data_IF_674508218501
#
_entry.id   IF_674508218501
#
_cell.length_a   1.000
_cell.length_b   1.000
_cell.length_c   1.000
_cell.angle_alpha   90.00
_cell.angle_beta   90.00
_cell.angle_gamma   90.00
#
_symmetry.space_group_name_H-M   'P 1'
#
loop_
_entity.id
_entity.type
_entity.pdbx_description
1 polymer ?
#
# COMPACT_ATOMS: atom_id res chain seq x y z
N UNK A 1 21.34 0.13 -14.68
CA UNK A 1 20.22 0.74 -14.89
C UNK A 1 19.19 0.81 -14.02
N UNK A 2 18.15 1.73 -13.68
CA UNK A 2 17.26 1.49 -12.93
C UNK A 2 15.69 0.73 -13.45
N UNK A 3 15.37 0.08 -12.22
CA UNK A 3 14.44 -0.41 -13.12
C UNK A 3 13.11 -0.42 -12.59
N UNK A 4 12.23 -0.15 -13.02
CA UNK A 4 10.72 0.66 -13.01
C UNK A 4 9.78 -0.58 -12.42
N UNK A 5 9.42 -0.56 -11.67
CA UNK A 5 8.09 -1.62 -11.25
C UNK A 5 6.69 -1.52 -11.86
N UNK A 6 6.44 0.14 -11.42
CA UNK A 6 5.38 0.37 -12.08
C UNK A 6 5.57 2.03 -12.99
N UNK A 7 5.03 1.89 -14.22
CA UNK A 7 5.12 3.26 -14.83
C UNK A 7 3.60 3.79 -15.21
N UNK A 8 2.87 5.06 -15.40
CA UNK A 8 2.14 4.90 -15.86
C UNK A 8 2.14 6.02 -16.91
N UNK A 9 1.21 6.36 -18.43
CA UNK A 9 1.08 7.09 -19.54
C UNK A 9 0.16 7.82 -19.59
N UNK A 10 -0.23 9.18 -19.27
CA UNK A 10 -1.18 10.10 -19.61
C UNK A 10 -2.30 9.17 -18.52
N UNK A 11 -2.09 8.59 -17.48
CA UNK A 11 -3.38 8.05 -17.07
C UNK A 11 -4.32 9.05 -16.61
N UNK A 12 -5.47 8.65 -16.84
CA UNK A 12 -6.75 9.30 -16.50
C UNK A 12 -7.89 8.74 -15.79
N UNK A 13 -8.66 8.87 -14.39
CA UNK A 13 -9.57 7.93 -14.03
C UNK A 13 -10.91 9.61 -13.84
N UNK A 14 -11.93 8.64 -14.38
CA UNK A 14 -13.29 10.00 -14.61
C UNK A 14 -14.21 9.09 -14.58
N UNK A 15 -15.12 9.10 -13.17
CA UNK A 15 -16.19 9.19 -12.78
C UNK A 15 -17.48 9.77 -13.28
N UNK A 16 -18.61 9.00 -13.32
CA UNK A 16 -19.93 9.92 -14.24
C UNK A 16 -20.92 9.37 -12.71
N UNK A 17 -21.57 10.53 -12.57
CA UNK A 17 -22.86 10.20 -11.68
C UNK A 17 -23.59 11.20 -12.20
N UNK A 18 -25.35 10.43 -12.29
CA UNK A 18 -26.25 11.30 -12.78
C UNK A 18 -25.70 12.15 -13.89
N UNK A 19 -25.00 11.52 -15.13
CA UNK A 19 -24.75 12.69 -16.08
C UNK A 19 -23.92 13.93 -15.97
N UNK A 20 -23.04 13.98 -14.49
CA UNK A 20 -22.04 14.65 -14.40
C UNK A 20 -20.70 13.93 -14.42
N UNK A 21 -19.21 14.00 -15.05
CA UNK A 21 -18.30 13.69 -15.24
C UNK A 21 -17.44 14.58 -14.31
N UNK A 22 -16.75 13.41 -13.32
CA UNK A 22 -15.59 14.00 -12.61
C UNK A 22 -14.69 13.55 -13.18
N UNK A 23 -13.59 14.00 -13.38
CA UNK A 23 -11.99 14.34 -13.91
C UNK A 23 -11.50 13.94 -12.54
N UNK A 24 -11.00 12.73 -12.18
CA UNK A 24 -10.07 12.72 -10.61
C UNK A 24 -8.47 12.88 -10.95
N UNK A 25 -8.34 12.16 -11.56
CA UNK A 25 -7.14 12.18 -11.78
C UNK A 25 -7.16 12.15 -13.41
N UNK A 26 -6.43 12.75 -13.89
CA UNK A 26 -5.89 13.69 -15.36
C UNK A 26 -4.36 13.98 -15.80
N UNK A 27 -4.00 12.96 -16.65
CA UNK A 27 -3.06 12.79 -17.12
C UNK A 27 -1.53 12.43 -16.94
N UNK A 28 -1.68 11.50 -15.78
CA UNK A 28 -0.60 11.53 -15.03
C UNK A 28 0.36 10.66 -15.09
N UNK A 29 1.51 11.13 -15.57
CA UNK A 29 2.81 10.03 -16.03
C UNK A 29 3.28 10.18 -14.26
N UNK A 30 3.86 8.47 -14.14
CA UNK A 30 4.54 8.34 -13.10
C UNK A 30 5.02 7.25 -13.45
N UNK A 31 6.24 7.32 -12.76
CA UNK A 31 7.47 6.33 -12.84
C UNK A 31 7.73 5.31 -11.07
N UNK A 32 7.64 4.54 -10.38
CA UNK A 32 7.80 3.68 -9.24
C UNK A 32 9.03 2.74 -9.48
N UNK A 33 10.01 3.09 -8.81
CA UNK A 33 11.25 2.19 -9.25
C UNK A 33 10.90 0.97 -8.24
N UNK A 34 11.50 -0.17 -8.58
CA UNK A 34 11.40 -1.15 -7.68
C UNK A 34 12.33 -1.36 -6.40
N UNK A 35 11.84 -1.78 -5.73
CA UNK A 35 12.48 -1.20 -3.52
C UNK A 35 12.56 0.32 -3.35
N UNK A 36 11.68 1.00 -3.90
CA UNK A 36 11.32 2.07 -2.97
C UNK A 36 10.21 1.99 -2.28
N UNK A 37 9.96 3.01 -1.76
CA UNK A 37 8.31 3.62 -0.49
C UNK A 37 8.14 4.81 -0.85
N UNK A 38 7.45 4.14 -1.79
CA UNK A 38 7.18 5.63 -2.58
C UNK A 38 5.34 5.87 -1.70
N UNK A 39 5.63 7.13 -1.16
CA UNK A 39 3.93 7.96 -0.32
C UNK A 39 3.23 8.93 -1.39
N UNK A 40 2.15 8.46 -1.28
CA UNK A 40 1.57 9.80 -2.10
C UNK A 40 0.30 10.30 -1.49
N UNK A 41 1.45 11.35 -1.41
CA UNK A 41 0.06 12.46 -0.24
C UNK A 41 -0.87 13.64 -0.73
N UNK A 42 -1.69 14.31 -0.48
CA UNK A 42 -2.18 15.39 -0.77
C UNK A 42 -3.68 15.27 0.16
N UNK A 43 -4.19 16.51 0.28
CA UNK A 43 -5.64 16.45 0.93
C UNK A 43 -6.98 15.61 0.21
N UNK A 44 -7.97 15.93 1.18
CA UNK A 44 -9.19 14.83 1.43
C UNK A 44 -9.83 14.67 0.31
N UNK A 45 -10.04 13.93 -0.78
CA UNK A 45 -10.92 13.74 -2.29
C UNK A 45 -9.92 14.32 -3.36
N UNK A 46 -8.41 14.65 -3.07
CA UNK A 46 -7.50 14.82 -4.14
C UNK A 46 -7.42 13.71 -5.22
N UNK A 47 -7.82 12.58 -5.30
CA UNK A 47 -8.25 11.13 -5.69
C UNK A 47 -6.67 10.26 -5.56
N UNK A 48 -6.06 10.24 -4.11
CA UNK A 48 -5.26 9.11 -4.07
C UNK A 48 -5.53 7.83 -3.88
N UNK A 49 -6.29 7.44 -3.55
CA UNK A 49 -6.85 6.03 -3.30
C UNK A 49 -7.28 5.76 -4.46
N UNK A 50 -7.58 6.63 -5.29
CA UNK A 50 -7.78 6.46 -7.09
C UNK A 50 -7.69 6.27 -7.48
N UNK A 51 -5.98 6.76 -7.39
CA UNK A 51 -4.64 6.66 -8.38
C UNK A 51 -4.47 5.35 -7.57
N UNK A 52 -4.32 4.72 -6.37
CA UNK A 52 -4.02 3.73 -5.63
C UNK A 52 -4.18 2.42 -6.76
N UNK A 53 -5.60 2.51 -6.06
CA UNK A 53 -6.68 1.38 -7.38
C UNK A 53 -6.42 1.34 -8.55
N UNK A 54 -6.04 2.48 -9.04
CA UNK A 54 -5.81 2.32 -10.59
C UNK A 54 -4.44 1.64 -10.92
N UNK A 55 -3.49 1.91 -9.99
CA UNK A 55 -2.09 1.26 -10.52
C UNK A 55 -2.00 0.14 -9.74
N UNK A 56 -2.87 -0.06 -9.24
CA UNK A 56 -3.06 -1.72 -8.46
C UNK A 56 -3.53 -2.54 -9.67
N UNK A 57 -4.76 -2.27 -10.74
CA UNK A 57 -5.38 -2.43 -11.03
C UNK A 57 -6.56 -3.43 -10.70
N UNK A 58 -6.98 -2.68 -9.24
CA UNK A 58 -8.10 -2.50 -7.91
C UNK A 58 -9.40 -2.42 -9.36
N UNK A 59 -8.97 -0.84 -9.94
CA UNK A 59 -9.77 -0.40 -10.70
C UNK A 59 -9.67 0.25 -12.07
N UNK A 60 -10.09 -0.12 -12.95
CA UNK A 60 -9.39 0.27 -14.45
C UNK A 60 -9.47 2.02 -14.80
N UNK A 61 -8.12 2.56 -15.55
CA UNK A 61 -8.13 3.65 -15.68
C UNK A 61 -9.36 4.18 -16.76
N UNK A 62 -9.88 5.32 -16.93
CA UNK A 62 -10.73 5.58 -17.87
C UNK A 62 -9.95 6.15 -19.30
N UNK A 63 -8.56 6.13 -19.50
CA UNK A 63 -7.42 6.45 -20.83
C UNK A 63 -6.11 6.59 -19.72
N UNK A 64 -5.66 6.05 -21.08
CA UNK A 64 -3.89 6.02 -20.59
C UNK A 64 -3.41 4.31 -20.62
N UNK A 65 -2.63 4.60 -19.73
CA UNK A 65 -1.54 3.26 -19.45
C UNK A 65 -1.48 3.55 -18.26
N UNK A 66 -0.84 1.63 -17.76
CA UNK A 66 -0.72 1.36 -16.35
C UNK A 66 0.23 0.25 -17.22
N UNK A 67 1.71 0.33 -16.68
CA UNK A 67 2.42 -0.67 -17.06
C UNK A 67 3.42 -1.23 -15.69
N UNK A 68 3.67 -2.43 -15.57
CA UNK A 68 3.77 -3.27 -14.63
C UNK A 68 4.91 -4.33 -14.99
N UNK A 69 5.97 -4.16 -14.46
CA UNK A 69 7.38 -4.42 -15.29
C UNK A 69 6.94 -4.90 -16.34
N UNK A 70 7.42 -3.63 -16.85
CA UNK A 70 6.90 -3.67 -18.75
C UNK A 70 6.37 -4.06 -18.97
N UNK A 71 4.81 -4.86 -18.54
CA UNK A 71 3.95 -5.28 -19.22
C UNK A 71 2.42 -4.19 -19.11
N UNK A 72 1.87 -4.27 -19.84
CA UNK A 72 0.37 -2.87 -19.61
C UNK A 72 -0.90 -3.85 -19.33
N UNK A 73 -1.32 -3.29 -18.50
CA UNK A 73 -2.20 -4.49 -17.30
C UNK A 73 -3.98 -3.63 -17.52
N UNK A 74 -4.47 -2.56 -18.53
CA UNK A 74 -5.11 -1.85 -18.71
C UNK A 74 -6.22 -1.98 -19.28
N UNK A 75 -5.68 -3.12 -20.48
CA UNK A 75 -6.42 -3.67 -21.25
C UNK A 75 -6.79 -4.98 -20.52
N UNK A 76 -6.31 -5.50 -19.80
CA UNK A 76 -6.77 -6.92 -19.47
C UNK A 76 -8.46 -7.07 -18.84
N UNK A 77 -8.53 -8.66 -19.01
CA UNK A 77 -9.96 -8.92 -18.23
C UNK A 77 -9.97 -8.21 -16.96
N UNK A 78 -11.50 -8.36 -16.25
CA UNK A 78 -11.13 -8.58 -15.23
C UNK A 78 -10.80 -10.11 -14.21
N UNK A 79 -10.98 -10.86 -14.88
CA UNK A 79 -10.31 -12.40 -14.40
C UNK A 79 -8.99 -12.13 -14.35
N UNK A 80 -7.92 -11.58 -15.80
CA UNK A 80 -6.76 -11.28 -15.85
C UNK A 80 -6.48 -10.53 -14.90
N UNK A 81 -6.74 -9.29 -14.00
CA UNK A 81 -6.40 -8.59 -13.58
C UNK A 81 -6.73 -8.84 -11.98
N UNK A 82 -7.62 -9.83 -11.79
CA UNK A 82 -7.80 -10.49 -10.67
C UNK A 82 -6.51 -11.58 -10.49
N UNK A 83 -6.10 -12.30 -11.73
CA UNK A 83 -5.17 -13.47 -11.44
C UNK A 83 -3.72 -12.24 -11.60
N UNK A 84 -3.07 -11.73 -12.34
CA UNK A 84 -2.16 -10.44 -12.02
C UNK A 84 -2.24 -9.93 -10.12
N UNK A 85 -3.12 -9.68 -10.09
CA UNK A 85 -3.25 -8.81 -8.07
C UNK A 85 -2.48 -10.07 -7.80
N UNK A 86 -3.28 -11.32 -7.67
CA UNK A 86 -3.08 -12.71 -6.96
C UNK A 86 -1.21 -12.78 -6.54
N UNK A 87 -0.99 -12.68 -7.88
CA UNK A 87 0.63 -13.27 -8.60
C UNK A 87 1.28 -11.67 -7.61
N UNK A 88 1.56 -10.64 -8.11
CA UNK A 88 2.32 -9.54 -7.97
C UNK A 88 1.87 -8.41 -6.68
N UNK A 89 0.41 -8.10 -6.24
CA UNK A 89 0.17 -7.24 -5.58
C UNK A 89 -0.18 -7.71 -4.27
N UNK A 90 0.04 -7.32 -2.85
CA UNK A 90 -0.05 -7.42 -1.73
C UNK A 90 -1.15 -5.90 -1.38
N UNK A 91 -2.34 -5.72 -0.92
CA UNK A 91 -2.88 -4.90 0.09
C UNK A 91 -2.93 -5.13 1.43
N UNK A 92 -2.78 -3.38 1.95
CA UNK A 92 -3.04 -3.25 3.38
C UNK A 92 -4.24 -1.57 2.83
N UNK A 93 -5.13 -2.14 4.08
CA UNK A 93 -6.76 -1.09 3.74
C UNK A 93 -6.67 -0.41 5.19
N UNK A 94 -7.31 0.79 5.02
CA UNK A 94 -7.58 1.41 6.29
C UNK A 94 -8.70 1.02 7.02
N UNK A 95 -9.33 0.25 6.13
CA UNK A 95 -10.57 -0.50 6.80
C UNK A 95 -10.20 -2.35 6.56
N UNK A 96 -9.66 -2.69 7.71
CA UNK A 96 -8.79 -3.91 7.57
C UNK A 96 -9.59 -5.60 6.88
N UNK A 97 -10.65 -5.36 6.75
CA UNK A 97 -11.36 -6.39 6.54
C UNK A 97 -10.73 -8.07 6.37
N UNK A 98 -10.62 -8.42 8.03
CA UNK A 98 -10.43 -9.75 8.26
C UNK A 98 -11.78 -10.19 8.12
N UNK A 99 -11.58 -11.42 8.17
CA UNK A 99 -13.47 -12.80 7.65
C UNK A 99 -13.55 -12.59 8.97
N UNK A 100 -14.48 -12.34 9.49
CA UNK A 100 -14.76 -12.06 10.84
C UNK A 100 -15.03 -13.35 11.69
N UNK A 101 -15.64 -14.42 10.91
CA UNK A 101 -15.70 -16.13 11.22
C UNK A 101 -14.37 -16.78 10.70
N UNK A 102 -13.92 -16.54 10.84
CA UNK A 102 -12.04 -17.18 10.74
C UNK A 102 -10.59 -16.87 11.85
N UNK A 103 -10.52 -17.55 12.22
CA UNK A 103 -9.17 -16.91 13.02
C UNK A 103 -8.10 -16.10 12.97
N UNK A 104 -7.32 -15.68 12.93
CA UNK A 104 -5.83 -14.99 13.15
C UNK A 104 -5.25 -15.72 11.93
N UNK A 105 -4.89 -17.06 12.03
CA UNK A 105 -4.39 -17.46 11.20
C UNK A 105 -5.02 -18.21 10.12
N UNK A 106 -6.28 -18.26 10.50
CA UNK A 106 -6.81 -19.02 9.07
C UNK A 106 -7.17 -17.54 8.08
N UNK A 107 -7.15 -16.43 8.46
CA UNK A 107 -7.36 -15.14 7.90
C UNK A 107 -5.90 -14.87 6.93
N UNK A 108 -4.68 -15.39 7.80
CA UNK A 108 -3.44 -15.01 6.75
C UNK A 108 -3.88 -15.99 5.77
N UNK A 109 -3.81 -17.47 6.16
CA UNK A 109 -3.98 -18.79 5.47
C UNK A 109 -4.33 -18.50 4.33
N UNK A 110 -6.09 -18.03 4.39
CA UNK A 110 -6.90 -17.78 3.36
C UNK A 110 -6.16 -16.70 2.33
N UNK A 111 -5.60 -15.58 2.31
CA UNK A 111 -4.99 -14.98 1.79
C UNK A 111 -3.76 -15.90 0.70
N UNK A 112 -2.91 -16.87 1.70
CA UNK A 112 -2.16 -17.62 1.07
C UNK A 112 -2.65 -18.48 0.04
N UNK A 113 -3.93 -19.62 0.59
CA UNK A 113 -4.12 -20.20 -0.10
C UNK A 113 -4.71 -20.24 -1.65
N UNK A 114 -4.73 -18.76 -2.26
CA UNK A 114 -5.42 -17.89 -3.28
C UNK A 114 -4.15 -18.33 -4.26
N UNK A 115 -2.69 -18.32 -3.80
CA UNK A 115 -1.80 -18.64 -4.86
C UNK A 115 -1.14 -20.14 -4.69
N UNK A 116 -0.72 -20.51 -3.00
CA UNK A 116 -0.26 -21.87 -2.53
C UNK A 116 -1.26 -23.06 -2.82
N UNK A 117 -0.28 -24.41 -2.52
CA UNK A 117 -1.48 -25.68 -1.83
C UNK A 117 -1.13 -25.20 -0.38
N UNK A 118 -2.04 -25.61 0.32
CA UNK A 118 -1.67 -26.00 1.53
C UNK A 118 -0.56 -26.80 2.03
N UNK A 119 0.12 -26.85 3.21
CA UNK A 119 1.58 -27.41 3.86
C UNK A 119 1.68 -26.70 4.82
N UNK A 120 2.14 -28.19 5.78
CA UNK A 120 3.12 -27.82 7.10
C UNK A 120 4.20 -26.46 7.11
N UNK A 121 4.80 -26.12 5.55
CA UNK A 121 5.33 -24.93 5.08
C UNK A 121 4.70 -23.79 5.24
N UNK A 122 3.75 -23.80 4.73
CA UNK A 122 2.81 -22.38 4.85
C UNK A 122 2.63 -21.98 6.04
N UNK A 123 1.78 -23.47 6.77
CA UNK A 123 1.61 -22.72 7.81
C UNK A 123 2.28 -22.37 8.95
N UNK A 124 4.03 -23.25 8.74
CA UNK A 124 4.75 -22.24 9.41
C UNK A 124 5.67 -20.85 8.98
N UNK A 125 5.36 -20.52 7.75
CA UNK A 125 5.61 -19.42 7.51
C UNK A 125 4.21 -18.39 8.29
N UNK A 126 3.43 -18.71 8.22
CA UNK A 126 2.46 -17.80 8.62
C UNK A 126 2.34 -17.33 9.78
N UNK A 127 2.67 -18.66 11.15
CA UNK A 127 3.24 -18.48 11.57
C UNK A 127 4.73 -17.59 12.91
N UNK A 128 5.54 -17.75 11.80
CA UNK A 128 6.84 -16.85 11.55
C UNK A 128 6.61 -15.52 11.74
N UNK A 129 5.68 -15.42 10.31
CA UNK A 129 5.12 -13.88 10.21
C UNK A 129 4.40 -13.57 10.92
N UNK A 130 3.54 -14.10 11.36
CA UNK A 130 2.92 -13.24 12.35
C UNK A 130 3.21 -12.54 13.54
N UNK A 131 4.75 -14.33 14.24
CA UNK A 131 5.33 -13.69 15.58
C UNK A 131 6.54 -11.85 15.03
N UNK A 132 7.45 -12.35 13.64
CA UNK A 132 8.36 -11.13 13.40
C UNK A 132 6.84 -9.78 13.52
N UNK A 133 5.90 -9.75 13.62
CA UNK A 133 5.08 -8.81 13.33
C UNK A 133 4.54 -8.65 14.72
N UNK A 134 4.80 -9.30 15.92
CA UNK A 134 4.02 -8.78 17.16
C UNK A 134 2.76 -9.52 17.72
N UNK A 135 2.50 -10.64 16.48
CA UNK A 135 1.32 -10.87 16.87
C UNK A 135 1.38 -12.70 17.85
N UNK A 136 1.26 -12.34 19.18
CA UNK A 136 1.82 -14.04 19.92
C UNK A 136 1.10 -15.28 19.60
N UNK A 137 1.84 -16.44 19.56
CA UNK A 137 0.82 -18.15 19.64
C UNK A 137 -0.33 -17.27 20.21
N UNK A 138 -0.79 -17.66 21.13
CA UNK A 138 -1.80 -17.28 22.69
C UNK A 138 -2.69 -16.19 21.67
N UNK A 139 -2.77 -15.59 20.14
CA UNK A 139 -3.48 -15.00 19.67
C UNK A 139 -3.64 -15.84 18.28
N UNK A 140 -3.13 -16.57 17.72
CA UNK A 140 -3.48 -16.94 16.44
C UNK A 140 -4.75 -17.89 16.48
N UNK A 141 -5.67 -18.48 17.71
CA UNK A 141 -7.10 -18.93 17.15
C UNK A 141 -7.87 -18.47 17.53
N UNK A 142 -7.50 -16.76 17.95
CA UNK A 142 -8.80 -15.35 18.11
C UNK A 142 -9.12 -15.22 16.95
N UNK A 143 -10.36 -14.21 17.17
CA UNK A 143 -11.49 -14.29 16.02
C UNK A 143 -10.82 -12.75 16.09
N UNK A 144 -11.43 -11.84 14.84
CA UNK A 144 -11.11 -10.67 14.20
C UNK A 144 -11.37 -9.71 15.62
N UNK A 145 -12.63 -9.75 16.19
CA UNK A 145 -13.31 -9.08 17.17
C UNK A 145 -12.82 -9.07 18.89
N UNK A 146 -12.02 -10.23 19.05
CA UNK A 146 -11.11 -10.15 19.63
C UNK A 146 -9.79 -9.45 20.24
N UNK A 147 -8.97 -8.77 18.90
CA UNK A 147 -8.17 -8.13 18.61
C UNK A 147 -7.95 -6.36 18.79
N UNK A 148 -7.03 -6.09 19.44
CA UNK A 148 -7.03 -4.66 19.15
C UNK A 148 -7.27 -4.24 17.78
N UNK A 149 -7.25 -2.59 17.30
CA UNK A 149 -7.21 -2.28 16.00
C UNK A 149 -5.99 -2.38 15.44
N UNK A 150 -4.51 -2.25 15.90
CA UNK A 150 -3.30 -2.50 15.74
C UNK A 150 -3.00 -3.77 15.34
N UNK A 151 -3.58 -5.16 16.47
CA UNK A 151 -3.53 -6.05 16.38
C UNK A 151 -4.27 -6.81 14.64
N UNK A 152 -5.23 -6.48 14.40
CA UNK A 152 -5.88 -6.49 13.27
C UNK A 152 -5.32 -5.87 12.11
N UNK A 153 -4.60 -5.09 12.29
CA UNK A 153 -3.92 -4.15 10.78
C UNK A 153 -2.71 -4.76 10.75
N UNK A 154 -1.50 -5.51 11.83
CA UNK A 154 -0.69 -6.14 11.75
C UNK A 154 -0.87 -7.92 11.22
N UNK A 155 -2.37 -8.19 11.28
CA UNK A 155 -2.82 -9.62 10.94
C UNK A 155 -3.03 -9.47 9.13
N UNK A 156 -3.68 -7.95 9.38
CA UNK A 156 -3.85 -7.69 7.61
C UNK A 156 -2.65 -7.39 6.71
N UNK A 157 -1.52 -7.08 7.77
CA UNK A 157 -0.04 -6.63 6.77
C UNK A 157 0.40 -8.48 6.17
N UNK A 158 0.25 -9.11 7.39
CA UNK A 158 1.00 -10.59 7.59
C UNK A 158 0.10 -11.03 5.99
N UNK A 159 -1.22 -11.42 6.18
CA UNK A 159 -2.21 -11.33 4.79
C UNK A 159 -1.86 -11.04 3.59
N UNK A 160 -1.03 -9.67 3.70
CA UNK A 160 -0.90 -9.22 2.31
C UNK A 160 0.47 -9.42 1.76
N UNK A 161 1.37 -9.88 2.44
CA UNK A 161 2.95 -10.38 2.47
C UNK A 161 2.95 -11.68 2.21
N UNK A 162 2.71 -12.83 2.77
CA UNK A 162 2.61 -13.90 2.87
C UNK A 162 2.94 -14.72 1.90
N UNK A 163 2.44 -14.01 0.32
CA UNK A 163 2.81 -14.95 -0.94
C UNK A 163 3.70 -14.07 -1.62
N UNK A 164 5.02 -13.18 -0.77
CA UNK A 164 5.66 -12.16 -1.16
C UNK A 164 5.57 -11.63 -2.79
N UNK A 165 4.84 -10.58 -2.19
CA UNK A 165 4.13 -9.64 -3.85
C UNK A 165 5.13 -8.89 -4.20
N UNK A 166 5.41 -8.69 -5.20
CA UNK A 166 6.47 -7.87 -6.34
C UNK A 166 6.28 -6.55 -5.19
N UNK A 167 5.05 -6.06 -5.01
CA UNK A 167 4.52 -4.68 -5.24
C UNK A 167 3.55 -4.80 -3.43
N UNK A 168 3.67 -3.66 -2.46
CA UNK A 168 2.92 -4.03 -1.36
C UNK A 168 2.07 -2.22 -1.55
N UNK A 169 0.67 -2.35 -1.68
CA UNK A 169 0.06 -1.23 -1.75
C UNK A 169 -0.81 -1.10 -0.33
N UNK A 170 -0.53 -0.07 0.17
CA UNK A 170 -1.18 0.53 1.30
C UNK A 170 -2.43 1.85 1.41
N UNK A 171 -3.56 1.37 1.78
CA UNK A 171 -4.43 3.13 1.52
C UNK A 171 -4.75 3.36 3.06
N UNK A 172 -4.31 4.84 3.42
CA UNK A 172 -4.42 4.86 5.03
C UNK A 172 -3.71 4.07 6.36
N UNK A 173 -2.84 2.88 5.88
CA UNK A 173 -3.34 1.73 7.08
C UNK A 173 -3.13 2.28 8.14
N UNK A 174 -2.84 3.43 8.98
CA UNK A 174 -2.73 3.50 9.90
C UNK A 174 -4.21 4.31 10.49
N UNK A 175 -4.89 5.02 9.81
CA UNK A 175 -5.89 5.67 9.42
C UNK A 175 -7.50 5.84 10.92
N UNK A 176 -7.00 4.68 11.13
CA UNK A 176 -8.05 4.14 11.89
C UNK A 176 -7.28 3.77 13.91
N UNK A 177 -5.87 4.04 14.09
CA UNK A 177 -4.90 3.44 14.66
C UNK A 177 -4.67 4.40 15.80
N UNK A 178 -4.80 4.28 17.36
CA UNK A 178 -4.30 5.28 17.97
C UNK A 178 -2.47 5.33 17.84
N UNK A 179 -1.93 6.70 18.23
CA UNK A 179 -0.23 6.78 17.73
C UNK A 179 0.59 5.97 18.15
N UNK A 180 0.56 4.81 19.25
CA UNK A 180 1.14 3.64 19.48
C UNK A 180 0.86 2.91 18.53
N UNK A 181 0.03 2.19 18.25
CA UNK A 181 -0.20 1.36 17.59
C UNK A 181 -0.04 1.45 15.92
N UNK A 182 -0.45 2.56 15.48
CA UNK A 182 0.00 3.43 14.34
C UNK A 182 1.80 3.22 13.95
N UNK A 183 2.44 4.04 15.09
CA UNK A 183 3.90 3.77 15.02
C UNK A 183 4.19 2.13 14.95
N UNK A 184 3.83 1.14 15.67
CA UNK A 184 4.51 -0.09 15.47
C UNK A 184 4.07 -0.66 13.93
N UNK A 185 2.72 -0.60 13.32
CA UNK A 185 2.51 -0.49 12.40
C UNK A 185 3.33 0.03 11.20
N UNK A 186 3.87 1.56 11.48
CA UNK A 186 4.92 1.61 10.88
C UNK A 186 6.10 1.34 10.56
N UNK A 187 6.77 1.10 11.61
CA UNK A 187 7.69 0.08 11.91
C UNK A 187 8.39 -1.20 10.99
N UNK A 188 6.81 -1.99 11.49
CA UNK A 188 6.70 -3.09 9.82
C UNK A 188 6.94 -2.52 8.70
N UNK A 189 6.09 -1.74 8.03
CA UNK A 189 6.42 -1.24 6.87
C UNK A 189 7.86 -0.84 6.86
N UNK A 190 8.90 -0.16 7.45
CA UNK A 190 10.32 0.28 7.16
C UNK A 190 10.66 -1.27 7.43
N UNK A 191 10.11 -2.19 8.16
CA UNK A 191 11.03 -3.51 8.22
C UNK A 191 11.16 -4.29 6.45
N UNK A 192 9.57 -4.61 6.28
CA UNK A 192 9.41 -4.95 5.08
C UNK A 192 10.05 -4.40 3.62
N UNK A 193 10.21 -2.59 4.32
CA UNK A 193 10.90 -1.80 2.85
C UNK A 193 12.53 -2.57 3.18
N UNK A 194 13.43 -2.10 4.88
CA UNK A 194 14.50 -2.50 4.53
C UNK A 194 14.80 -4.13 3.58
N UNK A 195 13.96 -4.94 3.68
CA UNK A 195 14.18 -6.05 2.95
C UNK A 195 13.95 -6.23 1.94
N UNK A 196 13.81 -5.00 0.90
CA UNK A 196 13.38 -4.75 -0.47
C UNK A 196 12.32 -4.58 -0.96
N UNK A 197 11.65 -4.83 -0.18
CA UNK A 197 9.67 -4.48 -0.69
C UNK A 197 9.41 -3.28 -1.67
N UNK A 198 9.06 -3.83 -2.50
CA UNK A 198 8.40 -2.10 -3.42
C UNK A 198 6.83 -1.63 -2.64
N UNK A 199 6.84 -0.50 -2.10
CA UNK A 199 5.73 -0.22 -1.33
C UNK A 199 5.01 0.91 -2.13
N UNK A 200 3.82 0.76 -2.22
CA UNK A 200 2.98 2.68 -2.69
C UNK A 200 2.39 2.26 -1.55
N UNK A 201 1.60 3.91 -0.73
CA UNK A 201 1.61 3.72 -0.15
C UNK A 201 0.41 5.02 -0.39
N UNK A 202 -1.02 5.34 -0.15
CA UNK A 202 -1.14 6.52 0.45
C UNK A 202 -1.73 7.06 1.93
N UNK A 203 -1.49 8.40 2.10
CA UNK A 203 -1.60 9.06 3.21
C UNK A 203 -2.02 10.36 3.39
N UNK A 204 -2.38 11.45 4.19
CA UNK A 204 -2.50 12.91 4.87
C UNK A 204 -1.55 12.90 5.98
N UNK A 205 -0.79 11.51 6.75
CA UNK A 205 -0.33 11.87 7.51
C UNK A 205 1.49 11.96 7.56
N UNK A 206 1.71 13.23 8.15
CA UNK A 206 3.23 13.61 8.11
C UNK A 206 4.16 12.35 8.55
N UNK A 207 4.03 11.56 9.97
CA UNK A 207 4.48 10.64 10.88
C UNK A 207 4.52 9.45 9.51
N UNK A 208 3.33 8.96 8.78
CA UNK A 208 3.42 8.40 8.25
C UNK A 208 4.57 8.50 6.65
N UNK A 209 4.21 9.98 6.11
CA UNK A 209 5.46 10.22 4.75
C UNK A 209 7.07 9.94 5.21
N UNK A 210 6.81 10.70 6.64
CA UNK A 210 8.58 10.66 6.68
C UNK A 210 9.23 9.17 6.44
N UNK A 211 7.93 7.74 6.64
CA UNK A 211 9.17 6.37 6.72
C UNK A 211 9.16 5.93 5.08
N UNK A 212 8.84 6.56 3.93
CA UNK A 212 9.27 6.73 2.71
C UNK A 212 10.55 6.86 2.08
N UNK A 213 11.09 6.68 1.01
CA UNK A 213 12.14 7.59 0.34
C UNK A 213 12.03 8.10 -0.65
N UNK A 214 10.96 8.34 -0.93
CA UNK A 214 9.98 8.95 -1.97
C UNK A 214 8.59 9.58 -1.88
N UNK A 215 7.95 11.32 -1.50
CA UNK A 215 6.74 11.62 -1.53
C UNK A 215 6.76 12.39 -3.00
N UNK A 216 5.24 11.96 -3.09
CA UNK A 216 4.51 12.13 -4.34
C UNK A 216 3.19 13.20 -3.74
N UNK A 217 3.30 14.50 -4.33
CA UNK A 217 1.82 15.66 -3.63
C UNK A 217 1.05 15.13 -5.04
N UNK A 218 -0.07 14.51 -4.86
CA UNK A 218 -1.02 14.89 -5.08
C UNK A 218 -1.84 16.02 -5.17
N UNK A 219 -2.57 17.17 -6.11
CA UNK A 219 -3.35 17.91 -6.12
C UNK A 219 -4.16 17.96 -7.48
N UNK A 220 -5.29 18.19 -7.43
CA UNK A 220 -6.41 18.62 -8.60
C UNK A 220 -5.85 17.19 -9.46
N UNK A 221 -5.69 16.03 -9.62
CA UNK A 221 -5.71 15.05 -10.38
C UNK A 221 -4.09 14.67 -11.23
N UNK A 222 -3.79 15.61 -10.18
CA UNK A 222 -2.24 15.80 -11.06
C UNK A 222 -0.91 15.52 -9.49
N UNK A 223 0.20 15.07 -9.88
CA UNK A 223 1.34 15.33 -9.14
C UNK A 223 1.89 16.48 -9.45
N UNK A 224 2.10 17.05 -8.52
CA UNK A 224 2.31 18.52 -8.42
C UNK A 224 3.45 18.63 -7.32
N UNK A 225 4.35 17.85 -6.86
CA UNK A 225 5.33 17.88 -6.32
C UNK A 225 5.85 16.38 -6.32
N UNK A 226 7.49 16.24 -5.60
CA UNK A 226 8.39 14.76 -5.92
C UNK A 226 9.54 14.96 -5.14
N UNK A 227 9.43 14.41 -4.02
CA UNK A 227 10.83 14.82 -2.91
C UNK A 227 11.03 13.23 -2.84
N UNK A 228 12.98 13.04 -2.70
CA UNK A 228 13.64 12.31 -2.94
C UNK A 228 13.92 12.71 -1.13
N UNK A 229 14.06 10.86 -0.41
CA UNK A 229 15.41 11.49 1.08
C UNK A 229 16.06 10.06 0.67
N UNK A 230 17.07 9.55 1.32
CA UNK A 230 17.71 8.81 1.68
C UNK A 230 16.16 7.95 2.54
N UNK A 231 16.72 6.14 2.70
CA UNK A 231 15.53 5.18 2.83
C UNK A 231 16.38 5.52 4.57
N UNK A 232 14.89 5.40 5.15
CA UNK A 232 14.43 5.83 6.75
C UNK A 232 15.94 5.02 7.54
N UNK A 233 15.97 5.99 8.55
CA UNK A 233 16.60 5.74 9.51
C UNK A 233 16.19 6.61 10.62
N UNK A 234 16.34 6.02 11.92
CA UNK A 234 15.89 6.26 13.41
C UNK A 234 16.60 7.53 13.38
N UNK A 235 17.39 8.08 13.36
CA UNK A 235 18.72 9.07 13.55
C UNK A 235 18.18 10.53 12.90
N UNK A 236 17.58 10.08 11.73
CA UNK A 236 16.97 11.15 10.91
C UNK A 236 15.82 11.75 10.90
N UNK A 237 14.79 11.38 11.80
CA UNK A 237 13.40 11.41 11.90
C UNK A 237 13.55 13.10 11.62
N UNK A 238 14.32 14.10 12.85
CA UNK A 238 13.74 15.40 12.88
C UNK A 238 14.14 15.90 11.82
N UNK A 239 15.05 15.45 10.79
CA UNK A 239 15.49 16.13 9.63
C UNK A 239 14.62 15.66 8.49
N UNK A 240 14.27 14.65 8.29
CA UNK A 240 13.16 14.49 7.49
C UNK A 240 11.80 15.03 7.47
N UNK A 241 11.47 14.86 9.09
CA UNK A 241 9.87 15.97 9.28
C UNK A 241 10.23 17.28 8.87
N UNK A 242 11.06 18.14 9.02
CA UNK A 242 11.51 19.24 8.72
C UNK A 242 11.66 19.62 7.13
N UNK A 243 12.26 18.70 6.56
CA UNK A 243 12.46 18.84 5.23
C UNK A 243 11.03 18.50 4.28
N UNK A 244 10.50 18.02 4.95
CA UNK A 244 9.36 17.12 4.36
C UNK A 244 8.24 18.32 4.48
N UNK A 245 7.99 19.31 5.57
CA UNK A 245 7.36 19.77 6.12
C UNK A 245 7.72 20.93 5.61
N UNK A 246 8.80 21.66 5.41
CA UNK A 246 8.77 22.89 4.00
C UNK A 246 8.20 21.90 2.61
N UNK A 247 8.95 21.20 2.17
CA UNK A 247 8.54 20.50 0.98
C UNK A 247 7.04 20.68 0.62
N UNK A 248 6.06 20.45 1.59
CA UNK A 248 4.64 20.17 1.74
C UNK A 248 4.08 21.62 1.76
N UNK A 249 4.78 22.49 2.49
CA UNK A 249 4.09 24.34 3.19
C UNK A 249 4.36 24.57 1.42
N UNK A 250 5.42 24.40 0.71
CA UNK A 250 5.49 25.31 -0.94
C UNK A 250 4.53 24.61 -1.16
N UNK A 251 3.61 23.29 -1.14
CA UNK A 251 2.28 22.68 -2.01
C UNK A 251 1.54 22.97 -1.23
N UNK A 252 0.92 23.88 -0.38
CA UNK A 252 -0.16 24.64 0.33
C UNK A 252 -0.33 23.10 1.23
N UNK A 253 0.21 22.62 1.35
CA UNK A 253 -0.44 21.42 2.66
C UNK A 253 -0.39 22.00 4.02
#
# INVERSE_FOLDING_TARGET
MVSFILQTEKLCKTFSNGGVMQHVIKNLDLEVEEGDFTVIMGSSGSGKSTLLYALSGMDKPSMGKVIFDGTEIQNKSNDELATFRRGNCGFVFQSIYLLENQTVLDNVLTGALIVQKNSPELVKKAKELLEKTGIKETSWNKYPNQLSGGEAQRVGIVRAIINNPRILFADEPTGQLNSAAGNDVLDIFTEIHKNGQSIVMVTHDLKTAIRGNRVLYLRDGGIVGDYRMPRFGEDDIKERKNKLTEFLGDMGW
#
